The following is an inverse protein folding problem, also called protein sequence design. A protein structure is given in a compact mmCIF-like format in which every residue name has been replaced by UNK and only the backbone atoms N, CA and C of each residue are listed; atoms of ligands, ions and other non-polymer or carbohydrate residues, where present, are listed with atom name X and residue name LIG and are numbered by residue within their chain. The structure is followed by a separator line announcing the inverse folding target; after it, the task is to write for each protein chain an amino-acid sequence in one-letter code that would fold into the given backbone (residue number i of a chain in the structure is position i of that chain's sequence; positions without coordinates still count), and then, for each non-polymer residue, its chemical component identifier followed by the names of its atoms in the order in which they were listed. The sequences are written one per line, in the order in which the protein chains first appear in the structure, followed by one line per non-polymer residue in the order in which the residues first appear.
data_IF_164487137064
#
_entry.id   IF_164487137064
#
_cell.length_a   1.000
_cell.length_b   1.000
_cell.length_c   1.000
_cell.angle_alpha   90.00
_cell.angle_beta   90.00
_cell.angle_gamma   90.00
#
_symmetry.space_group_name_H-M   'P 1'
#
loop_
_entity.id
_entity.type
_entity.pdbx_description
1 polymer ?
#
# COMPACT_ATOMS: atom_id res chain seq x y z
N UNK A 1 -10.39 18.33 24.89
CA UNK A 1 -9.28 17.30 23.87
C UNK A 1 -9.61 15.41 24.26
N UNK A 2 -10.18 15.23 22.60
CA UNK A 2 -10.51 13.39 23.15
C UNK A 2 -8.93 13.09 21.92
N UNK A 3 -7.95 12.24 23.34
CA UNK A 3 -7.18 11.26 22.50
C UNK A 3 -7.76 10.96 21.27
N UNK A 4 -7.37 11.58 19.88
CA UNK A 4 -7.89 10.53 19.36
C UNK A 4 -7.06 9.28 19.00
N UNK A 5 -6.92 8.12 19.07
CA UNK A 5 -6.24 7.40 19.06
C UNK A 5 -6.92 6.12 17.71
N UNK A 6 -6.35 5.87 17.15
CA UNK A 6 -6.61 5.24 15.49
C UNK A 6 -6.04 4.03 16.35
N UNK A 7 -7.70 2.82 16.77
CA UNK A 7 -7.49 1.80 17.28
C UNK A 7 -7.13 1.26 15.71
N UNK A 8 -5.69 0.48 15.52
CA UNK A 8 -5.46 -0.58 14.85
C UNK A 8 -6.38 -1.13 15.79
N UNK A 9 -7.84 -2.47 14.75
CA UNK A 9 -8.46 -3.31 16.21
C UNK A 9 -7.59 -4.75 16.56
N UNK A 10 -6.44 -4.72 16.53
CA UNK A 10 -5.55 -5.49 16.87
C UNK A 10 -4.74 -5.18 17.91
N UNK A 11 -4.28 -3.30 18.75
CA UNK A 11 -4.01 -3.15 19.97
C UNK A 11 -2.66 -3.61 19.52
N UNK A 12 -1.93 -3.72 18.68
CA UNK A 12 -0.52 -3.84 18.67
C UNK A 12 0.23 -2.38 18.08
N UNK A 13 -0.15 -1.66 17.61
CA UNK A 13 0.41 -0.17 17.35
C UNK A 13 -0.19 0.71 17.48
N UNK A 14 -0.17 1.75 18.60
CA UNK A 14 -0.58 3.16 18.67
C UNK A 14 0.16 3.75 18.23
N UNK A 15 0.31 4.68 16.97
CA UNK A 15 0.55 5.89 16.46
C UNK A 15 0.22 6.99 17.04
N UNK A 16 1.54 7.77 17.97
CA UNK A 16 0.68 9.01 18.40
C UNK A 16 0.41 10.28 16.93
N UNK A 17 -0.24 10.29 16.52
CA UNK A 17 -0.76 11.17 15.82
C UNK A 17 -0.80 12.52 16.24
N UNK A 18 -0.10 13.68 15.85
CA UNK A 18 0.09 14.69 16.44
C UNK A 18 -1.42 15.82 15.63
N UNK A 19 -1.63 15.19 15.10
CA UNK A 19 -2.85 16.00 14.22
C UNK A 19 -3.93 15.80 14.89
N UNK A 20 -5.09 16.41 14.26
CA UNK A 20 -6.68 15.89 14.93
C UNK A 20 -7.20 15.04 14.08
N UNK A 21 -6.84 13.46 14.98
CA UNK A 21 -7.22 12.37 13.84
C UNK A 21 -8.48 12.69 12.99
N UNK A 22 -9.54 13.34 13.50
CA UNK A 22 -11.05 13.68 12.96
C UNK A 22 -10.51 14.43 11.26
N UNK A 23 -9.45 14.95 11.21
CA UNK A 23 -9.15 15.94 10.51
C UNK A 23 -8.62 15.09 9.22
N UNK A 24 -7.37 13.94 9.46
CA UNK A 24 -6.90 12.99 8.82
C UNK A 24 -7.91 11.94 7.95
N UNK A 25 -9.26 11.51 8.92
CA UNK A 25 -9.99 10.62 8.16
C UNK A 25 -11.50 11.40 8.14
N UNK A 26 -11.91 12.52 8.44
CA UNK A 26 -13.08 13.43 8.08
C UNK A 26 -13.42 13.03 6.67
N UNK A 27 -12.53 13.09 5.25
CA UNK A 27 -13.52 13.05 4.18
C UNK A 27 -13.27 11.59 3.91
N UNK A 28 -13.10 10.64 4.39
CA UNK A 28 -12.99 9.09 3.80
C UNK A 28 -14.60 8.76 3.10
N UNK A 29 -15.33 8.83 3.53
CA UNK A 29 -16.80 8.12 3.54
C UNK A 29 -16.73 8.94 1.99
N UNK A 30 -16.54 10.29 1.92
CA UNK A 30 -16.66 11.17 0.59
C UNK A 30 -15.70 10.29 -0.43
N UNK A 31 -14.49 10.04 -0.12
CA UNK A 31 -13.38 9.76 -1.24
C UNK A 31 -13.49 7.94 -1.25
N UNK A 32 -14.55 7.17 -0.30
CA UNK A 32 -14.64 6.00 -0.63
C UNK A 32 -16.54 5.78 -1.99
N UNK A 33 -16.86 7.06 -2.29
CA UNK A 33 -17.77 7.07 -3.30
C UNK A 33 -17.91 7.72 -4.74
N UNK A 34 -15.99 8.11 -4.46
CA UNK A 34 -15.20 8.10 -6.13
C UNK A 34 -15.05 6.94 -6.68
N UNK A 35 -14.94 6.64 -8.00
CA UNK A 35 -14.93 5.75 -8.60
C UNK A 35 -13.34 5.15 -8.64
N UNK A 36 -12.90 4.25 -8.00
CA UNK A 36 -11.71 3.46 -8.06
C UNK A 36 -10.76 3.36 -9.76
N UNK A 37 -11.70 3.45 -10.58
CA UNK A 37 -10.99 3.19 -11.86
C UNK A 37 -12.21 3.67 -12.96
N UNK A 38 -11.79 3.75 -13.89
CA UNK A 38 -12.34 4.33 -14.99
C UNK A 38 -13.09 3.20 -16.05
N UNK A 39 -12.62 2.08 -15.52
CA UNK A 39 -12.86 0.50 -16.23
C UNK A 39 -14.65 0.36 -16.06
N UNK A 40 -15.63 0.02 -16.78
CA UNK A 40 -16.72 -0.38 -16.72
C UNK A 40 -16.49 -1.89 -16.11
N UNK A 41 -17.68 -1.69 -14.65
CA UNK A 41 -17.88 -2.83 -13.68
C UNK A 41 -17.83 -4.15 -14.83
N UNK A 42 -18.36 -4.16 -16.09
CA UNK A 42 -18.86 -5.32 -16.83
C UNK A 42 -17.57 -5.77 -17.39
N UNK A 43 -16.33 -4.79 -17.59
CA UNK A 43 -15.26 -5.60 -17.61
C UNK A 43 -13.89 -5.82 -17.03
N UNK A 44 -14.57 -5.97 -15.50
CA UNK A 44 -13.62 -6.10 -14.73
C UNK A 44 -13.28 -7.33 -14.44
N UNK A 45 -14.55 -8.56 -15.16
CA UNK A 45 -14.45 -9.84 -14.79
C UNK A 45 -14.46 -10.87 -15.97
N UNK A 46 -13.98 -9.72 -17.57
CA UNK A 46 -14.24 -10.92 -18.90
C UNK A 46 -12.47 -11.85 -18.79
N UNK A 47 -13.43 -12.79 -19.04
CA UNK A 47 -12.03 -13.58 -19.34
C UNK A 47 -12.17 -13.80 -20.67
N UNK A 48 -10.92 -14.79 -21.16
CA UNK A 48 -10.85 -15.49 -22.53
C UNK A 48 -11.45 -16.48 -22.38
N UNK A 49 -11.25 -17.00 -23.93
CA UNK A 49 -11.48 -18.99 -24.40
C UNK A 49 -11.16 -19.83 -23.78
N UNK A 50 -9.79 -19.43 -23.31
CA UNK A 50 -9.17 -20.60 -22.28
C UNK A 50 -9.44 -20.16 -20.74
N UNK A 51 -10.43 -19.15 -20.23
CA UNK A 51 -10.76 -18.84 -18.62
C UNK A 51 -9.96 -17.66 -18.39
N UNK A 52 -8.88 -17.16 -19.14
CA UNK A 52 -8.07 -16.28 -18.26
C UNK A 52 -8.38 -14.69 -18.98
N UNK A 53 -8.26 -13.82 -17.01
CA UNK A 53 -9.04 -12.77 -17.29
C UNK A 53 -8.03 -11.69 -18.32
N UNK A 54 -8.74 -10.92 -18.50
CA UNK A 54 -8.16 -10.17 -19.94
C UNK A 54 -7.54 -9.43 -19.49
N UNK A 55 -7.82 -8.48 -17.82
CA UNK A 55 -6.68 -7.90 -17.48
C UNK A 55 -5.68 -8.48 -16.63
N UNK A 56 -5.18 -9.75 -17.31
CA UNK A 56 -3.94 -10.53 -16.76
C UNK A 56 -4.05 -11.22 -15.40
N UNK A 57 -5.07 -11.07 -14.42
CA UNK A 57 -5.47 -10.94 -13.45
C UNK A 57 -4.96 -10.12 -12.20
N UNK A 58 -4.58 -9.09 -12.92
CA UNK A 58 -4.40 -7.65 -11.86
C UNK A 58 -5.73 -7.03 -11.64
N UNK A 59 -6.87 -7.02 -12.40
CA UNK A 59 -7.48 -6.15 -11.75
C UNK A 59 -8.09 -4.92 -12.92
N UNK A 60 -8.97 -3.97 -12.94
CA UNK A 60 -9.03 -2.82 -13.64
C UNK A 60 -8.19 -1.60 -12.65
N UNK A 61 -7.24 -1.03 -13.84
CA UNK A 61 -6.23 0.39 -13.40
C UNK A 61 -7.12 1.07 -12.25
N UNK A 62 -5.88 1.83 -11.73
CA UNK A 62 -6.51 2.66 -10.66
C UNK A 62 -6.80 4.57 -11.56
N UNK A 63 -7.75 4.93 -11.39
CA UNK A 63 -7.72 6.34 -11.57
C UNK A 63 -6.97 6.83 -10.77
N UNK A 64 -6.48 8.96 -10.76
CA UNK A 64 -6.24 9.36 -10.38
C UNK A 64 -6.86 10.40 -9.23
N UNK A 65 -7.15 9.65 -8.23
CA UNK A 65 -8.15 10.39 -7.45
C UNK A 65 -7.47 12.08 -7.07
N UNK A 66 -9.43 13.10 -6.86
CA UNK A 66 -8.56 14.32 -6.67
C UNK A 66 -7.38 14.02 -5.12
N UNK A 67 -6.21 15.65 -4.86
CA UNK A 67 -5.73 16.00 -3.87
C UNK A 67 -6.93 16.20 -2.69
N UNK A 68 -7.44 15.96 -1.09
CA UNK A 68 -8.05 16.09 -0.62
C UNK A 68 -7.23 18.08 -0.19
N UNK A 69 -8.31 18.37 0.25
CA UNK A 69 -8.21 19.85 0.97
C UNK A 69 -8.12 19.39 2.33
N UNK A 70 -6.66 20.12 2.84
CA UNK A 70 -6.36 20.00 4.53
C UNK A 70 -7.44 20.75 5.15
N UNK A 71 -7.52 20.37 6.16
CA UNK A 71 -8.36 20.87 7.06
C UNK A 71 -7.96 22.32 7.90
N UNK A 72 -8.57 23.70 8.06
CA UNK A 72 -8.15 24.32 8.90
C UNK A 72 -8.16 24.20 10.55
N UNK A 73 -8.84 23.15 11.07
CA UNK A 73 -8.53 22.64 12.46
C UNK A 73 -7.75 21.22 12.00
N UNK A 74 -7.05 20.97 11.63
CA UNK A 74 -5.79 19.99 11.51
C UNK A 74 -5.02 19.73 12.75
N UNK A 75 -5.02 21.06 13.53
CA UNK A 75 -3.95 21.30 14.72
C UNK A 75 -2.63 21.17 14.69
N UNK A 76 -2.33 20.85 13.30
CA UNK A 76 -0.59 20.20 13.16
C UNK A 76 -0.16 21.43 11.22
N UNK A 77 1.08 20.86 11.13
CA UNK A 77 1.10 21.91 9.69
C UNK A 77 0.97 21.17 8.62
N UNK A 78 0.71 21.82 7.60
CA UNK A 78 0.48 20.93 6.12
C UNK A 78 1.27 20.15 5.82
N UNK A 79 2.51 19.83 6.10
CA UNK A 79 3.65 18.85 5.94
C UNK A 79 2.94 17.80 6.69
N UNK A 80 3.14 17.67 7.91
CA UNK A 80 2.81 16.75 9.19
C UNK A 80 1.53 16.03 9.03
N UNK A 81 0.21 16.72 8.42
CA UNK A 81 -0.84 16.56 8.05
C UNK A 81 -0.76 15.33 7.10
N UNK A 82 -0.30 15.73 6.12
CA UNK A 82 0.09 15.26 5.01
C UNK A 82 0.33 13.40 5.48
N UNK A 83 1.59 13.36 6.09
CA UNK A 83 2.49 12.46 6.29
C UNK A 83 1.64 11.52 7.38
N UNK A 84 0.79 12.18 8.08
CA UNK A 84 0.19 11.48 9.47
C UNK A 84 -1.16 11.05 8.61
N UNK A 85 -1.67 11.75 7.62
CA UNK A 85 -2.63 11.14 6.73
C UNK A 85 -2.52 9.73 5.46
N UNK A 86 -1.12 9.85 5.50
CA UNK A 86 -0.75 8.55 4.45
C UNK A 86 -1.13 7.48 5.69
N UNK A 87 -0.16 7.63 6.86
CA UNK A 87 -0.34 6.78 7.93
C UNK A 87 -1.67 6.25 8.51
N UNK A 88 -2.60 7.01 8.78
CA UNK A 88 -3.88 7.12 8.46
C UNK A 88 -4.66 6.39 7.92
N UNK A 89 -4.66 6.38 6.42
CA UNK A 89 -5.09 5.62 5.26
C UNK A 89 -4.10 4.33 5.27
N UNK A 90 -3.22 4.10 5.62
CA UNK A 90 -2.45 2.82 5.66
C UNK A 90 -2.51 2.29 6.72
N UNK A 91 -3.39 2.36 7.47
CA UNK A 91 -3.58 1.65 8.50
C UNK A 91 -5.59 0.92 8.72
N UNK A 92 -5.97 1.82 7.78
CA UNK A 92 -7.34 1.59 7.42
C UNK A 92 -7.54 0.04 7.06
N UNK A 93 -6.15 -0.26 6.10
CA UNK A 93 -6.33 -1.59 5.24
C UNK A 93 -5.64 -2.65 6.29
N UNK A 94 -5.02 -2.08 7.26
CA UNK A 94 -4.36 -3.32 7.88
C UNK A 94 -5.14 -4.50 8.03
N UNK A 95 -5.05 -5.79 7.75
CA UNK A 95 -5.67 -6.98 7.60
C UNK A 95 -5.89 -7.65 9.14
N UNK A 96 -7.24 -7.68 9.54
CA UNK A 96 -7.53 -8.26 10.97
C UNK A 96 -9.03 -8.51 10.44
N UNK A 97 -9.65 -9.99 11.01
CA UNK A 97 -11.16 -10.03 11.40
C UNK A 97 -11.96 -9.08 11.55
N UNK A 98 -11.31 -8.38 12.11
CA UNK A 98 -12.43 -7.28 13.08
C UNK A 98 -12.53 -6.07 11.70
N UNK A 99 -11.50 -6.01 11.23
CA UNK A 99 -11.53 -4.75 9.95
C UNK A 99 -12.38 -5.08 8.87
N UNK A 100 -13.22 -4.60 8.11
CA UNK A 100 -13.87 -5.29 7.19
C UNK A 100 -12.99 -4.53 5.30
N UNK A 101 -12.53 -3.40 6.18
CA UNK A 101 -11.36 -2.70 4.84
C UNK A 101 -10.29 -3.83 5.45
N UNK A 102 -9.67 -4.61 6.20
CA UNK A 102 -8.44 -5.69 5.41
C UNK A 102 -8.12 -5.60 4.23
N UNK A 103 -6.82 -5.66 3.98
CA UNK A 103 -6.50 -5.96 2.58
C UNK A 103 -5.47 -7.39 2.85
N UNK A 104 -5.71 -8.71 2.26
CA UNK A 104 -4.77 -9.61 1.60
C UNK A 104 -3.87 -9.31 0.78
N UNK A 105 -2.72 -10.20 0.38
CA UNK A 105 -1.77 -9.89 -0.16
C UNK A 105 -2.23 -10.54 -1.69
N UNK A 106 -2.29 -9.39 -2.52
CA UNK A 106 -2.75 -9.70 -3.89
C UNK A 106 -2.67 -9.39 -5.17
N UNK A 107 -2.11 -9.83 -6.31
CA UNK A 107 -1.39 -8.71 -7.10
C UNK A 107 -2.91 -8.27 -7.93
N UNK A 108 -3.25 -6.71 -7.34
CA UNK A 108 -4.42 -5.90 -7.77
C UNK A 108 -3.82 -5.24 -7.52
N UNK A 109 -4.26 -3.99 -8.88
CA UNK A 109 -4.57 -2.91 -9.01
C UNK A 109 -5.11 -1.77 -8.06
N UNK A 110 -6.42 -2.45 -7.76
CA UNK A 110 -7.56 -1.41 -6.88
C UNK A 110 -7.87 -2.59 -5.54
N UNK A 111 -8.38 -1.88 -4.48
CA UNK A 111 -9.04 -2.63 -3.60
C UNK A 111 -10.09 -3.32 -3.56
N UNK A 112 -11.02 -2.27 -4.78
CA UNK A 112 -12.95 -2.77 -4.70
C UNK A 112 -12.57 -4.12 -5.80
N UNK A 113 -11.43 -4.24 -6.46
CA UNK A 113 -11.78 -5.38 -7.31
C UNK A 113 -11.50 -6.67 -6.14
N UNK A 114 -12.41 -7.80 -7.03
CA UNK A 114 -12.75 -9.21 -5.86
C UNK A 114 -13.52 -10.16 -6.92
N UNK A 115 -12.27 -11.18 -7.00
CA UNK A 115 -12.53 -11.66 -8.13
C UNK A 115 -12.99 -13.07 -7.19
N UNK A 116 -13.78 -13.94 -8.11
CA UNK A 116 -15.03 -14.88 -7.17
C UNK A 116 -13.85 -15.71 -6.91
N UNK A 117 -13.12 -16.34 -7.74
CA UNK A 117 -11.84 -17.64 -8.36
C UNK A 117 -10.58 -16.90 -8.79
N UNK A 118 -9.57 -17.58 -8.63
CA UNK A 118 -8.34 -17.60 -8.26
C UNK A 118 -8.34 -17.19 -9.81
N UNK A 119 -7.04 -16.07 -9.85
CA UNK A 119 -6.67 -14.88 -11.41
C UNK A 119 -5.79 -16.01 -11.56
N UNK A 120 -5.02 -16.82 -11.20
CA UNK A 120 -3.79 -17.73 -11.80
C UNK A 120 -3.86 -18.43 -13.37
N UNK A 121 -3.40 -17.55 -13.89
CA UNK A 121 -3.59 -17.92 -15.68
C UNK A 121 -1.82 -18.24 -15.77
N UNK A 122 -1.59 -19.46 -15.29
CA UNK A 122 -0.15 -20.38 -15.51
C UNK A 122 0.86 -19.51 -16.27
N UNK A 123 0.80 -18.38 -15.34
CA UNK A 123 2.08 -17.29 -15.44
C UNK A 123 3.05 -17.91 -14.26
N UNK A 124 4.29 -18.48 -14.59
CA UNK A 124 5.07 -18.63 -13.32
C UNK A 124 5.57 -17.36 -12.82
N UNK A 125 4.89 -16.75 -11.95
CA UNK A 125 4.31 -15.02 -11.62
C UNK A 125 6.18 -14.91 -11.77
N UNK A 126 6.09 -13.14 -12.83
CA UNK A 126 7.04 -12.36 -11.57
C UNK A 126 6.95 -12.57 -9.80
N UNK A 127 7.38 -13.19 -9.57
CA UNK A 127 6.83 -12.93 -8.19
C UNK A 127 8.53 -11.59 -7.84
N UNK A 128 8.45 -10.65 -7.67
CA UNK A 128 8.82 -9.74 -7.20
C UNK A 128 10.05 -9.73 -6.00
N UNK A 129 8.63 -10.74 -5.02
CA UNK A 129 9.10 -11.07 -4.05
C UNK A 129 9.36 -12.44 -3.56
N UNK A 130 10.64 -13.19 -4.27
CA UNK A 130 11.10 -14.03 -4.43
C UNK A 130 11.60 -15.00 -3.03
N UNK A 131 11.44 -14.52 -2.12
CA UNK A 131 11.52 -14.90 -0.58
C UNK A 131 10.71 -14.86 0.16
N UNK A 132 9.19 -14.47 -0.45
CA UNK A 132 8.35 -14.94 -0.74
C UNK A 132 7.77 -16.55 -1.02
N UNK A 133 6.68 -16.99 -0.18
CA UNK A 133 6.43 -18.63 -0.69
C UNK A 133 6.07 -18.19 -1.78
N UNK A 134 7.04 -19.41 -2.83
CA UNK A 134 6.16 -19.42 -4.38
C UNK A 134 4.61 -19.73 -4.15
N UNK A 135 3.75 -19.39 -4.54
CA UNK A 135 2.54 -19.59 -4.00
C UNK A 135 1.42 -18.64 -5.03
N UNK A 136 0.43 -19.52 -5.55
CA UNK A 136 -1.09 -19.52 -5.88
C UNK A 136 -1.75 -18.40 -5.18
N UNK A 137 -1.19 -18.12 -3.58
CA UNK A 137 -2.11 -17.45 -2.69
C UNK A 137 -1.74 -15.98 -2.99
N UNK A 138 -0.97 -15.72 -3.85
CA UNK A 138 -0.87 -14.21 -4.52
C UNK A 138 -2.16 -13.80 -4.97
N UNK A 139 -2.58 -15.07 -5.70
CA UNK A 139 -3.38 -15.37 -7.14
C UNK A 139 -4.64 -15.98 -6.35
N UNK A 140 -5.17 -15.92 -5.42
CA UNK A 140 -6.16 -16.45 -4.39
C UNK A 140 -7.31 -15.65 -4.61
N UNK A 141 -8.71 -16.37 -4.83
CA UNK A 141 -9.69 -15.14 -4.82
C UNK A 141 -9.87 -13.81 -3.63
N UNK A 142 -11.06 -13.07 -4.10
CA UNK A 142 -10.63 -12.29 -2.95
C UNK A 142 -10.14 -10.43 -3.19
N UNK A 143 -10.52 -10.29 -2.11
CA UNK A 143 -9.78 -8.64 -2.30
C UNK A 143 -8.29 -8.58 -1.68
N UNK A 144 -7.08 -7.33 -2.49
CA UNK A 144 -6.30 -7.79 -1.55
C UNK A 144 -5.45 -6.41 -2.49
N UNK A 145 -4.00 -5.89 -2.24
CA UNK A 145 -3.22 -5.11 -3.03
C UNK A 145 -1.59 -6.21 -2.65
N UNK A 146 -0.66 -5.79 -3.39
CA UNK A 146 0.32 -5.98 -3.03
C UNK A 146 1.55 -5.06 -2.86
N UNK A 147 2.69 -5.13 -2.53
CA UNK A 147 3.35 -3.84 -1.56
C UNK A 147 3.44 -2.95 -2.44
N UNK A 148 3.63 -2.63 -3.61
CA UNK A 148 3.80 -1.80 -4.78
C UNK A 148 2.15 -1.04 -5.22
N UNK A 149 1.18 -2.00 -5.28
CA UNK A 149 0.03 -1.59 -5.67
C UNK A 149 -1.02 -0.90 -3.87
N UNK A 150 -0.38 -1.76 -2.95
CA UNK A 150 -1.01 -0.90 -2.07
C UNK A 150 -0.23 0.41 -1.67
N UNK A 151 1.04 0.53 -1.94
CA UNK A 151 1.66 2.06 -1.34
C UNK A 151 1.26 2.89 -2.67
N UNK A 152 0.66 2.40 -3.83
CA UNK A 152 0.29 3.16 -4.57
C UNK A 152 -1.18 3.75 -4.63
N UNK A 153 -1.88 3.01 -3.67
CA UNK A 153 -3.25 3.09 -3.63
C UNK A 153 -3.39 4.10 -2.39
N UNK A 154 -2.22 4.20 -1.52
CA UNK A 154 -2.41 4.97 -0.81
C UNK A 154 -2.38 6.16 -0.38
N UNK A 155 -1.21 6.53 -0.99
CA UNK A 155 -0.60 7.82 -1.66
C UNK A 155 -1.72 8.43 -2.72
N UNK A 156 -2.23 7.35 -3.51
CA UNK A 156 -3.48 8.18 -4.56
C UNK A 156 -4.75 8.09 -3.48
N UNK A 157 -5.13 7.44 -3.19
CA UNK A 157 -6.29 7.60 -1.67
C UNK A 157 -6.39 8.64 -0.75
N UNK A 158 -4.82 8.74 -0.14
CA UNK A 158 -4.32 9.64 1.16
C UNK A 158 -4.82 10.99 0.20
N UNK A 159 -3.95 11.21 -0.69
CA UNK A 159 -3.09 12.66 -1.36
C UNK A 159 -3.24 13.21 -2.74
N UNK A 160 -3.88 12.31 -3.46
CA UNK A 160 -4.35 12.29 -5.32
C UNK A 160 -2.91 12.09 -5.36
N UNK A 161 -1.87 11.68 -4.97
CA UNK A 161 -0.30 11.65 -5.56
C UNK A 161 -0.68 10.21 -6.32
N UNK A 162 -0.96 10.24 -7.72
CA UNK A 162 -0.58 9.35 -8.32
C UNK A 162 0.63 8.73 -9.12
N UNK A 163 0.96 7.13 -8.64
CA UNK A 163 2.28 6.33 -9.47
C UNK A 163 2.27 5.17 -9.52
N UNK A 164 2.54 4.56 -10.56
CA UNK A 164 2.31 2.75 -11.01
C UNK A 164 2.46 2.24 -9.90
N UNK A 165 1.61 0.85 -9.84
CA UNK A 165 2.31 0.01 -9.04
C UNK A 165 3.02 -1.24 -9.59
N UNK A 166 3.81 -0.70 -10.46
CA UNK A 166 5.66 -1.53 -10.39
C UNK A 166 6.55 -1.41 -9.32
N UNK A 167 6.77 -2.09 -8.56
CA UNK A 167 7.99 -2.24 -7.57
C UNK A 167 9.56 -1.47 -8.26
N UNK A 168 9.24 -2.05 -9.25
CA UNK A 168 10.75 -1.48 -9.68
C UNK A 168 10.91 -0.25 -10.56
N UNK A 169 9.49 0.10 -11.14
CA UNK A 169 9.75 1.44 -11.56
C UNK A 169 9.32 2.59 -10.59
N UNK A 170 8.77 1.84 -9.54
CA UNK A 170 8.50 2.62 -8.31
C UNK A 170 10.15 2.78 -7.50
N UNK A 171 11.11 1.49 -7.48
CA UNK A 171 12.28 1.74 -6.86
C UNK A 171 13.36 2.79 -7.66
N UNK A 172 13.14 2.80 -9.22
CA UNK A 172 14.10 3.57 -9.89
C UNK A 172 13.53 5.08 -10.06
N UNK A 173 12.63 5.53 -9.86
CA UNK A 173 11.53 6.85 -9.81
C UNK A 173 10.99 6.89 -11.28
N UNK A 174 10.80 5.74 -11.82
CA UNK A 174 9.76 6.08 -12.98
C UNK A 174 8.84 6.16 -13.09
N UNK A 175 8.02 5.32 -11.98
CA UNK A 175 6.54 5.27 -11.90
C UNK A 175 5.64 6.19 -11.95
N UNK A 176 6.48 7.41 -12.15
CA UNK A 176 5.51 8.70 -12.09
C UNK A 176 5.71 9.58 -10.72
N UNK A 177 4.91 10.47 -10.00
CA UNK A 177 5.64 11.35 -9.31
C UNK A 177 6.15 10.62 -7.78
N UNK A 178 7.38 10.32 -7.82
CA UNK A 178 7.77 9.41 -6.93
C UNK A 178 8.34 10.44 -5.56
N UNK A 179 8.13 12.28 -6.06
CA UNK A 179 9.07 13.22 -4.89
C UNK A 179 10.41 12.79 -4.78
N UNK A 180 11.10 13.45 -3.85
CA UNK A 180 12.27 13.35 -3.22
C UNK A 180 13.02 11.68 -3.34
N UNK A 181 14.01 11.78 -3.62
CA UNK A 181 15.00 10.70 -3.33
C UNK A 181 15.60 10.88 -1.79
N UNK A 182 15.79 9.15 -1.52
CA UNK A 182 16.18 8.82 -0.20
C UNK A 182 17.38 8.01 -0.07
N UNK A 183 18.38 8.46 0.45
CA UNK A 183 19.64 7.42 0.01
C UNK A 183 19.20 6.74 1.47
N UNK A 184 20.37 5.58 1.33
CA UNK A 184 19.86 3.65 2.25
C UNK A 184 19.95 3.97 3.67
N UNK A 185 20.61 4.85 4.16
CA UNK A 185 20.96 5.30 5.51
C UNK A 185 20.08 6.41 5.63
N UNK A 186 19.01 6.87 5.31
CA UNK A 186 18.11 7.73 5.54
C UNK A 186 18.60 9.32 5.42
N UNK A 187 17.83 10.01 6.30
CA UNK A 187 17.18 10.08 7.27
C UNK A 187 15.28 9.93 6.48
N UNK A 188 14.53 8.97 6.92
CA UNK A 188 13.50 8.37 7.02
C UNK A 188 12.31 9.18 7.83
N UNK A 189 11.77 9.52 7.01
CA UNK A 189 10.06 9.75 8.00
C UNK A 189 9.36 9.75 7.56
N UNK A 190 8.39 9.14 8.87
CA UNK A 190 6.90 8.85 8.47
C UNK A 190 6.11 9.33 7.34
N UNK A 191 5.20 7.62 6.54
CA UNK A 191 5.23 7.93 4.70
C UNK A 191 6.19 7.20 4.16
N UNK A 192 7.72 7.98 4.07
CA UNK A 192 8.29 7.63 3.44
C UNK A 192 8.38 6.10 2.73
N UNK A 193 8.49 5.70 1.32
CA UNK A 193 8.44 4.63 0.88
C UNK A 193 9.74 4.00 0.74
N UNK A 194 10.21 3.17 1.39
CA UNK A 194 11.57 2.22 1.83
C UNK A 194 11.74 1.18 0.88
N UNK A 195 12.26 0.86 -0.11
CA UNK A 195 12.43 -0.58 -0.82
C UNK A 195 13.55 -1.22 -0.49
N UNK A 196 13.27 -2.51 -1.02
CA UNK A 196 14.64 -3.81 -0.20
C UNK A 196 14.39 -4.81 -1.33
N UNK A 197 15.75 -5.05 -1.03
CA UNK A 197 16.44 -6.05 -2.42
C UNK A 197 15.93 -7.82 -1.34
N UNK A 198 15.66 -8.50 -2.34
CA UNK A 198 15.56 -9.96 -2.00
C UNK A 198 16.91 -10.38 -1.76
N UNK A 199 17.05 -11.65 -0.73
CA UNK A 199 17.95 -12.22 -0.20
C UNK A 199 18.88 -12.67 -1.57
N UNK A 200 18.48 -12.90 -2.32
CA UNK A 200 19.16 -13.72 -3.97
C UNK A 200 19.88 -12.50 -4.75
N UNK A 201 19.45 -11.35 -4.50
CA UNK A 201 20.08 -10.11 -5.37
C UNK A 201 19.85 -8.59 -4.54
N UNK A 202 21.05 -8.38 -4.13
CA UNK A 202 20.81 -6.55 -3.40
C UNK A 202 20.78 -5.79 -4.18
N UNK A 203 20.83 -6.20 -5.80
CA UNK A 203 20.63 -4.53 -6.37
C UNK A 203 19.53 -4.57 -7.00
N UNK A 204 18.41 -5.20 -6.78
CA UNK A 204 17.00 -5.32 -7.61
C UNK A 204 15.74 -5.02 -6.47
N UNK A 205 15.41 -4.09 -6.65
CA UNK A 205 13.88 -3.76 -5.26
C UNK A 205 13.14 -4.94 -5.59
N UNK A 206 12.63 -6.29 -4.78
CA UNK A 206 11.51 -7.22 -4.33
C UNK A 206 10.47 -6.48 -3.54
N UNK A 207 10.59 -5.43 -2.96
CA UNK A 207 9.59 -5.06 -2.29
C UNK A 207 9.68 -3.64 -1.81
N UNK A 208 8.53 -2.58 -1.33
CA UNK A 208 8.33 -1.86 -0.89
C UNK A 208 7.59 -1.55 0.26
N UNK A 209 8.07 -0.76 1.57
CA UNK A 209 7.03 -0.58 2.63
C UNK A 209 7.10 0.91 3.03
N UNK A 210 6.20 1.34 3.76
CA UNK A 210 5.72 2.84 4.51
C UNK A 210 6.18 2.35 5.67
N UNK A 211 6.99 3.43 5.51
CA UNK A 211 8.03 3.99 7.36
C UNK A 211 7.14 4.53 7.89
N UNK A 212 7.22 4.51 9.37
CA UNK A 212 5.91 4.45 10.32
C UNK A 212 6.89 5.16 11.28
N UNK A 213 8.18 4.24 11.97
CA UNK A 213 8.99 5.25 12.58
C UNK A 213 10.09 4.36 12.72
N UNK A 214 11.14 4.37 13.90
CA UNK A 214 12.49 3.39 13.35
C UNK A 214 12.41 1.94 13.95
N UNK A 215 11.03 1.32 14.81
CA UNK A 215 10.54 0.50 14.81
C UNK A 215 9.57 -0.45 14.02
N UNK A 216 9.38 0.53 13.24
CA UNK A 216 7.67 0.16 12.33
C UNK A 216 7.86 0.63 11.24
N UNK A 217 7.44 -0.86 10.36
CA UNK A 217 6.74 0.03 8.82
C UNK A 217 5.19 -0.79 8.65
N UNK A 218 4.76 -0.53 7.22
CA UNK A 218 3.23 -0.69 6.93
C UNK A 218 3.77 -1.37 5.40
N UNK A 219 3.25 -2.17 5.43
CA UNK A 219 3.58 -3.30 3.86
C UNK A 219 2.08 -3.96 4.08
N UNK A 220 2.27 -4.79 2.72
CA UNK A 220 1.44 -6.01 2.32
C UNK A 220 2.28 -7.08 1.88
N UNK A 221 2.34 -8.11 2.58
CA UNK A 221 3.10 -9.54 2.24
C UNK A 221 2.21 -10.75 2.18
N UNK A 222 2.30 -11.51 1.96
CA UNK A 222 2.03 -12.78 1.73
C UNK A 222 2.37 -13.65 3.15
N UNK A 223 3.09 -13.64 3.74
CA UNK A 223 3.43 -13.81 5.13
C UNK A 223 4.60 -13.18 5.57
N UNK A 224 4.78 -12.86 6.41
CA UNK A 224 6.12 -12.24 7.66
C UNK A 224 5.65 -12.23 8.69
N UNK A 225 6.57 -12.36 10.27
CA UNK A 225 6.41 -12.15 11.07
C UNK A 225 5.27 -12.99 11.84
N UNK A 226 4.42 -14.03 10.93
CA UNK A 226 3.08 -14.93 11.23
C UNK A 226 1.88 -13.72 11.10
N UNK A 227 1.90 -12.97 10.28
CA UNK A 227 0.93 -12.01 9.79
C UNK A 227 0.97 -12.11 8.49
N UNK A 228 -0.38 -11.87 7.76
CA UNK A 228 -0.96 -11.88 7.03
C UNK A 228 -1.07 -10.54 6.12
N UNK A 229 -1.13 -10.41 4.71
CA UNK A 229 -1.42 -9.18 4.18
C UNK A 229 -1.15 -7.59 4.43
N UNK A 230 -2.17 -6.62 4.89
CA UNK A 230 -1.21 -5.57 4.36
C UNK A 230 -1.60 -5.41 6.18
N UNK A 231 0.28 -4.70 7.03
CA UNK A 231 0.02 -5.03 8.42
C UNK A 231 1.08 -3.89 8.80
N UNK A 232 1.04 -3.51 9.83
CA UNK A 232 2.09 -2.76 10.85
C UNK A 232 2.85 -4.25 11.36
N UNK A 233 4.87 -3.95 10.87
CA UNK A 233 5.59 -4.94 11.59
C UNK A 233 6.32 -4.09 12.29
N UNK A 234 7.40 -5.20 12.61
CA UNK A 234 8.05 -4.68 13.25
C UNK A 234 9.95 -4.74 12.65
N UNK A 235 10.13 -3.29 12.16
CA UNK A 235 11.38 -3.17 11.29
C UNK A 235 12.99 -3.75 12.19
N UNK A 236 12.66 -4.73 11.50
CA UNK A 236 13.88 -5.79 12.34
C UNK A 236 14.18 -6.64 11.24
N UNK A 237 15.35 -7.34 11.52
CA UNK A 237 16.13 -8.33 10.23
C UNK A 237 15.92 -7.45 9.16
N UNK A 238 15.79 -7.97 7.90
CA UNK A 238 15.54 -8.41 6.63
C UNK A 238 14.84 -6.69 6.31
N UNK A 239 13.90 -6.56 7.45
CA UNK A 239 13.11 -4.79 7.40
C UNK A 239 14.46 -3.69 7.23
N UNK A 240 15.59 -4.15 7.83
CA UNK A 240 16.77 -3.23 8.24
C UNK A 240 17.98 -3.14 7.07
N UNK A 241 17.88 -4.60 7.08
CA UNK A 241 19.44 -4.99 6.51
C UNK A 241 19.39 -4.84 4.81
N UNK A 242 17.86 -5.32 4.32
CA UNK A 242 17.56 -4.87 2.57
C UNK A 242 17.56 -4.03 1.89
N UNK A 243 17.32 -2.42 3.00
CA UNK A 243 17.00 -1.39 2.28
C UNK A 243 18.15 -0.94 1.15
N UNK A 244 17.45 -0.65 0.32
CA UNK A 244 18.29 0.33 -1.38
C UNK A 244 18.11 1.50 -1.34
N UNK A 245 17.31 2.44 -0.40
CA UNK A 245 17.00 3.61 0.16
C UNK A 245 15.69 3.69 -0.61
N UNK A 246 14.88 4.83 -0.39
CA UNK A 246 13.56 5.15 -0.64
C UNK A 246 13.51 6.79 -1.29
N UNK A 247 11.86 7.13 -1.78
CA UNK A 247 11.17 8.16 -1.91
C UNK A 247 10.29 8.25 -0.78
N UNK A 248 10.48 10.08 -0.97
CA UNK A 248 9.07 11.11 -0.47
C UNK A 248 8.37 11.68 -1.14
N UNK A 249 7.53 10.92 -1.64
CA UNK A 249 6.32 11.66 -2.11
C UNK A 249 5.70 13.25 -1.81
N UNK A 250 5.55 12.76 -0.64
CA UNK A 250 5.13 14.12 -0.19
C UNK A 250 6.14 15.27 -0.21
N UNK A 251 6.39 16.61 -1.23
CA UNK A 251 7.03 17.54 -0.94
C UNK A 251 5.97 18.82 0.11
#
# INVERSE_FOLDING_TARGET
MVDGRSRADTGELSYPFSCNFGSLTGDFANRDALPQTQDPPADWYRTDSEGHYLNRGWGPRSVALPPPEIPQDAGCDAATWKRERILAVAMRYVYSPDNPLGLQYRHHHIPGWQPPTSTYAGAIAENPDPDGAQGLTAWDPGRGLDCSNFTAWVYNYGLGIKFGGDVHEQADGTAGTMGRRIPQDGPFRPGDLIYLHPNANASVASHVVIYVDDGHIIDSRVNAQNRLGVQVRNRLGWYREAVLGGWRPIN
#
